data_IF_949939434460
#
_entry.id   IF_949939434460
#
_cell.length_a   1.000
_cell.length_b   1.000
_cell.length_c   1.000
_cell.angle_alpha   90.00
_cell.angle_beta   90.00
_cell.angle_gamma   90.00
#
_symmetry.space_group_name_H-M   'P 1'
#
loop_
_entity.id
_entity.type
_entity.pdbx_description
1 polymer ?
#
# COMPACT_ATOMS: atom_id res chain seq x y z
N UNK A 1 21.59 11.47 11.61
CA UNK A 1 21.86 11.03 10.12
C UNK A 1 20.58 10.50 9.41
N UNK A 2 21.19 10.70 7.93
CA UNK A 2 20.08 9.75 6.97
C UNK A 2 20.60 8.38 6.84
N UNK A 3 19.53 7.66 6.51
CA UNK A 3 20.20 5.95 6.36
C UNK A 3 18.97 5.81 4.58
N UNK A 4 19.87 5.12 3.84
CA UNK A 4 19.14 4.86 2.47
C UNK A 4 18.84 3.36 2.14
N UNK A 5 18.31 2.54 1.39
CA UNK A 5 18.24 1.21 1.46
C UNK A 5 18.94 1.15 -0.09
N UNK A 6 20.03 2.11 -0.72
CA UNK A 6 20.13 1.60 -2.30
C UNK A 6 20.87 3.53 -2.61
N UNK A 7 21.63 3.15 -3.14
CA UNK A 7 22.19 4.24 -4.26
C UNK A 7 21.10 5.20 -4.76
N UNK A 8 19.79 4.96 -5.53
CA UNK A 8 18.95 4.98 -6.19
C UNK A 8 17.67 6.39 -5.19
N UNK A 9 17.87 6.08 -3.94
CA UNK A 9 17.55 6.32 -3.15
C UNK A 9 18.44 7.88 -2.51
N UNK A 10 19.65 7.58 -2.11
CA UNK A 10 20.91 8.72 -1.86
C UNK A 10 21.03 9.42 -3.14
N UNK A 11 20.88 9.03 -4.61
CA UNK A 11 21.35 9.98 -5.22
C UNK A 11 20.02 11.26 -5.74
N UNK A 12 18.65 10.53 -5.49
CA UNK A 12 17.49 11.38 -5.24
C UNK A 12 17.60 12.14 -4.26
N UNK A 13 18.17 11.76 -3.00
CA UNK A 13 18.30 12.73 -1.76
C UNK A 13 19.37 13.93 -2.71
N UNK A 14 20.24 13.38 -2.96
CA UNK A 14 21.33 14.81 -2.98
C UNK A 14 20.66 15.37 -4.48
N UNK A 15 19.86 14.91 -4.98
CA UNK A 15 19.22 15.98 -6.16
C UNK A 15 17.82 16.89 -5.90
N UNK A 16 17.48 16.40 -4.12
CA UNK A 16 16.52 17.61 -3.35
C UNK A 16 14.92 16.71 -3.99
N UNK A 17 14.83 15.83 -4.45
CA UNK A 17 13.36 15.29 -4.69
C UNK A 17 12.83 14.75 -4.12
N UNK A 18 11.71 15.63 -3.82
CA UNK A 18 10.72 14.93 -2.66
C UNK A 18 9.89 13.66 -2.56
N UNK A 19 10.19 13.32 -2.07
CA UNK A 19 9.83 11.81 -1.70
C UNK A 19 8.12 11.58 -1.68
N UNK A 20 7.27 13.03 -1.24
CA UNK A 20 5.82 13.10 -1.31
C UNK A 20 5.47 13.38 -2.58
N UNK A 21 6.35 13.41 -3.56
CA UNK A 21 5.54 13.66 -4.95
C UNK A 21 6.56 12.43 -5.79
N UNK A 22 7.13 11.64 -5.10
CA UNK A 22 7.80 10.51 -5.64
C UNK A 22 7.04 9.51 -5.65
N UNK A 23 6.37 8.68 -6.82
CA UNK A 23 5.01 7.85 -7.30
C UNK A 23 5.21 6.84 -6.82
N UNK A 24 6.17 5.75 -6.92
CA UNK A 24 6.85 5.25 -6.06
C UNK A 24 7.02 4.09 -4.92
N UNK A 25 7.82 5.60 -3.42
CA UNK A 25 7.85 5.86 -2.12
C UNK A 25 6.68 5.60 -1.48
N UNK A 26 6.66 5.03 -0.36
CA UNK A 26 5.91 4.76 0.75
C UNK A 26 4.72 5.87 1.11
N UNK A 27 5.98 7.11 1.12
CA UNK A 27 5.62 8.57 1.66
C UNK A 27 4.44 8.88 0.43
N UNK A 28 4.59 8.84 -0.50
CA UNK A 28 4.00 9.12 -1.43
C UNK A 28 2.21 8.93 -1.56
N UNK A 29 2.67 7.38 -1.14
CA UNK A 29 1.37 6.05 -1.12
C UNK A 29 0.44 6.24 0.04
N UNK A 30 1.17 6.56 1.16
CA UNK A 30 0.73 7.01 2.36
C UNK A 30 0.20 8.50 2.24
N UNK A 31 0.50 9.20 1.96
CA UNK A 31 0.17 10.59 1.55
C UNK A 31 -1.10 10.79 0.84
N UNK A 32 -0.96 9.89 -0.78
CA UNK A 32 -1.79 9.66 -1.47
C UNK A 32 -3.06 8.71 -0.96
N UNK A 33 -3.00 8.40 -0.08
CA UNK A 33 -4.70 7.35 0.47
C UNK A 33 -4.35 6.17 -0.28
N UNK A 34 -3.06 5.65 -1.09
CA UNK A 34 -3.32 4.55 -1.42
C UNK A 34 -2.78 3.28 -0.31
N UNK A 35 -2.29 3.53 0.80
CA UNK A 35 -2.43 2.30 1.63
C UNK A 35 -3.04 2.87 2.72
N UNK A 36 -3.62 2.07 3.74
CA UNK A 36 -3.70 2.12 4.93
C UNK A 36 -2.87 3.46 6.37
N UNK A 37 -3.48 4.08 6.35
CA UNK A 37 -2.03 4.74 7.45
C UNK A 37 -2.71 4.70 8.91
N UNK A 38 -3.68 5.33 9.24
CA UNK A 38 -4.47 4.95 10.41
C UNK A 38 -5.36 3.88 10.70
N UNK A 39 -4.56 2.51 11.89
CA UNK A 39 -4.90 1.69 11.85
C UNK A 39 -4.30 1.08 13.49
N UNK A 40 -5.20 0.92 14.35
CA UNK A 40 -4.45 0.15 15.65
C UNK A 40 -3.14 -1.00 15.39
N UNK A 41 -3.50 -1.62 14.32
CA UNK A 41 -1.94 -2.93 14.15
C UNK A 41 -0.69 -1.87 13.93
N UNK A 42 -0.65 -1.01 13.56
CA UNK A 42 0.96 -0.08 13.29
C UNK A 42 1.20 0.68 14.33
N UNK A 43 0.11 0.85 15.25
CA UNK A 43 0.68 1.26 16.86
C UNK A 43 1.78 0.45 18.04
N UNK A 44 1.93 -0.76 17.54
CA UNK A 44 2.80 -1.60 17.87
C UNK A 44 4.13 -1.59 17.58
N UNK A 45 4.79 -1.06 16.43
CA UNK A 45 6.12 -0.66 16.01
C UNK A 45 6.25 0.80 16.35
N UNK A 46 7.02 1.07 17.85
CA UNK A 46 7.10 1.96 18.31
C UNK A 46 8.60 1.88 18.95
N UNK A 47 9.70 3.20 18.56
CA UNK A 47 10.67 2.83 19.25
C UNK A 47 10.73 3.06 20.89
N UNK A 48 10.91 2.35 21.58
CA UNK A 48 10.81 2.28 23.06
C UNK A 48 11.95 2.76 23.54
N UNK A 49 12.47 3.98 24.32
CA UNK A 49 13.55 4.59 24.69
C UNK A 49 14.48 4.06 26.55
N UNK A 50 13.00 2.85 26.96
CA UNK A 50 13.40 2.44 28.03
C UNK A 50 13.17 1.38 27.99
N UNK A 51 14.42 0.61 28.36
CA UNK A 51 14.79 -0.62 28.15
C UNK A 51 13.82 -1.78 29.47
N UNK A 52 13.27 -2.59 29.01
CA UNK A 52 12.47 -3.59 30.47
C UNK A 52 13.40 -5.19 30.61
N UNK A 53 13.46 -5.19 31.76
CA UNK A 53 14.65 -6.34 32.28
C UNK A 53 13.91 -7.30 31.51
N UNK A 54 14.69 -8.49 30.60
CA UNK A 54 14.58 -9.72 30.34
C UNK A 54 14.10 -10.67 31.36
N UNK A 55 12.63 -11.06 30.44
CA UNK A 55 12.24 -12.14 31.43
C UNK A 55 11.65 -13.30 30.18
N UNK A 56 11.69 -14.61 30.16
CA UNK A 56 11.45 -15.18 28.88
C UNK A 56 10.08 -15.11 28.71
N UNK A 57 8.80 -15.44 29.35
CA UNK A 57 7.43 -15.67 29.27
C UNK A 57 7.15 -14.44 28.26
N UNK A 58 7.28 -12.65 29.18
CA UNK A 58 7.21 -11.90 28.36
C UNK A 58 7.65 -11.95 26.59
N UNK A 59 8.98 -12.51 26.48
CA UNK A 59 9.38 -12.37 25.18
C UNK A 59 8.65 -13.46 24.52
N UNK A 60 8.10 -14.63 25.00
CA UNK A 60 7.71 -15.64 24.19
C UNK A 60 6.36 -15.08 23.62
N UNK A 61 5.45 -14.70 24.47
CA UNK A 61 4.12 -14.23 24.44
C UNK A 61 4.67 -12.78 23.36
N UNK A 62 5.54 -11.92 23.42
CA UNK A 62 5.61 -10.88 22.55
C UNK A 62 5.73 -11.42 21.25
N UNK A 63 6.21 -12.48 20.61
CA UNK A 63 7.02 -13.09 19.49
C UNK A 63 5.77 -13.89 19.50
N UNK A 64 4.71 -14.16 19.84
CA UNK A 64 3.48 -14.76 18.99
C UNK A 64 2.60 -14.14 18.88
N UNK A 65 2.70 -12.98 19.87
CA UNK A 65 1.77 -11.55 19.54
C UNK A 65 2.01 -11.15 18.33
N UNK A 66 3.51 -11.13 17.97
CA UNK A 66 4.27 -10.08 16.30
C UNK A 66 3.41 -10.85 15.17
N UNK A 67 3.16 -12.38 15.39
CA UNK A 67 3.11 -13.35 14.31
C UNK A 67 1.44 -12.51 14.04
N UNK A 68 1.07 -12.45 14.99
CA UNK A 68 -0.61 -12.46 15.19
C UNK A 68 -1.10 -10.87 14.60
N UNK A 69 -0.07 -9.98 15.13
CA UNK A 69 -0.49 -8.63 14.80
C UNK A 69 -0.15 -8.17 13.18
N UNK A 70 1.23 -8.94 12.70
CA UNK A 70 1.46 -8.48 11.32
C UNK A 70 0.14 -9.27 10.71
N UNK A 71 -0.30 -10.66 10.79
CA UNK A 71 -1.53 -11.59 9.98
C UNK A 71 -2.55 -10.44 10.06
N UNK A 72 -2.88 -9.66 11.22
CA UNK A 72 -4.19 -9.02 11.56
C UNK A 72 -3.95 -7.66 9.85
N UNK A 73 -3.17 -7.03 10.43
CA UNK A 73 -1.94 -5.96 9.27
C UNK A 73 -2.46 -6.21 8.22
N UNK A 74 -1.88 -7.20 7.42
CA UNK A 74 -1.99 -7.62 6.08
C UNK A 74 -3.50 -8.14 5.53
N UNK A 75 -4.18 -8.55 6.47
CA UNK A 75 -5.52 -8.45 6.04
C UNK A 75 -5.87 -7.37 5.99
N UNK A 76 -6.27 -6.74 6.71
CA UNK A 76 -6.83 -4.73 6.62
C UNK A 76 -6.06 -4.52 5.66
N UNK A 77 -4.48 -4.32 4.94
CA UNK A 77 -3.85 -3.54 4.15
C UNK A 77 -4.80 -4.33 3.17
N UNK A 78 -4.48 -5.46 3.26
CA UNK A 78 -5.32 -6.31 1.30
C UNK A 78 -7.05 -5.61 1.29
N UNK A 79 -7.42 -5.70 2.19
CA UNK A 79 -9.47 -5.10 2.08
C UNK A 79 -9.26 -3.65 1.82
N UNK A 80 -8.03 -2.90 2.33
CA UNK A 80 -8.21 -1.56 1.88
C UNK A 80 -7.80 -1.62 0.09
N UNK A 81 -6.36 -2.17 -0.10
CA UNK A 81 -6.32 -2.64 -1.23
C UNK A 81 -7.90 -2.76 -2.16
N UNK A 82 -8.35 -3.71 -2.07
CA UNK A 82 -9.03 -4.38 -2.62
C UNK A 82 -10.36 -3.26 -2.98
N UNK A 83 -11.01 -2.81 -1.89
CA UNK A 83 -12.05 -1.96 -1.57
C UNK A 83 -11.82 -0.67 -2.59
N UNK A 84 -10.62 -0.13 -2.78
CA UNK A 84 -9.68 0.90 -3.37
C UNK A 84 -10.31 0.55 -5.32
N UNK A 85 -9.14 -0.43 -5.69
CA UNK A 85 -9.37 -1.17 -6.67
C UNK A 85 -10.87 -1.53 -7.45
N UNK A 86 -11.60 -1.86 -6.26
CA UNK A 86 -13.05 -2.40 -7.09
C UNK A 86 -13.65 -0.98 -7.51
N UNK A 87 -13.44 0.16 -7.37
CA UNK A 87 -14.11 1.19 -8.08
C UNK A 87 -13.98 1.42 -9.46
N UNK A 88 -12.39 0.93 -9.64
CA UNK A 88 -12.15 0.77 -11.17
C UNK A 88 -12.86 0.00 -12.10
N UNK A 89 -13.13 -1.32 -11.25
CA UNK A 89 -14.27 -2.25 -12.42
C UNK A 89 -15.17 -1.82 -12.49
N UNK A 90 -16.00 -1.15 -12.10
CA UNK A 90 -17.36 -0.50 -12.21
C UNK A 90 -16.65 1.04 -13.31
N UNK A 91 -16.05 1.68 -13.66
CA UNK A 91 -15.92 2.32 -14.61
C UNK A 91 -15.48 1.47 -15.76
N UNK A 92 -14.86 0.23 -15.72
CA UNK A 92 -14.40 0.11 -16.76
C UNK A 92 -15.59 -0.72 -17.31
N UNK A 93 -16.48 -1.09 -16.55
CA UNK A 93 -17.67 -1.53 -17.28
C UNK A 93 -18.83 -0.71 -17.94
N UNK A 94 -18.65 0.79 -17.10
CA UNK A 94 -19.20 1.87 -18.22
C UNK A 94 -18.83 1.92 -19.09
N UNK A 95 -17.36 2.05 -19.42
CA UNK A 95 -16.55 2.39 -20.64
C UNK A 95 -16.92 1.35 -21.36
N UNK A 96 -16.82 -0.25 -20.94
CA UNK A 96 -17.19 -1.32 -21.93
C UNK A 96 -18.58 -0.73 -22.66
N UNK A 97 -19.36 -0.82 -21.99
CA UNK A 97 -20.89 -0.96 -22.56
C UNK A 97 -20.87 0.92 -23.46
N UNK A 98 -19.80 1.78 -23.59
CA UNK A 98 -20.33 3.00 -24.03
C UNK A 98 -19.51 2.36 -25.31
N UNK A 99 -18.41 1.67 -25.37
CA UNK A 99 -17.38 1.31 -26.25
C UNK A 99 -18.27 0.66 -27.22
N UNK A 100 -19.05 -0.40 -27.31
CA UNK A 100 -19.92 -1.45 -27.88
C UNK A 100 -20.84 -0.50 -28.03
N UNK A 101 -21.58 0.74 -27.89
CA UNK A 101 -22.40 1.58 -28.38
C UNK A 101 -22.18 2.29 -29.17
N UNK A 102 -20.54 2.40 -29.29
CA UNK A 102 -20.17 3.43 -30.14
C UNK A 102 -19.64 2.61 -31.44
N UNK A 103 -19.35 1.66 -30.89
CA UNK A 103 -18.14 1.05 -31.96
C UNK A 103 -18.89 -0.58 -32.90
N UNK A 104 -20.26 -0.49 -32.31
CA UNK A 104 -20.85 -1.62 -33.11
C UNK A 104 -20.85 -1.81 -34.39
N UNK A 105 -20.94 -0.86 -35.37
CA UNK A 105 -20.13 -1.13 -36.69
C UNK A 105 -18.84 -1.52 -36.54
N UNK A 106 -18.10 -1.54 -36.20
CA UNK A 106 -16.53 -2.62 -36.34
C UNK A 106 -16.94 -4.03 -36.02
N UNK A 107 -17.97 -4.35 -35.64
CA UNK A 107 -18.03 -5.90 -35.85
C UNK A 107 -19.26 -6.31 -36.57
N UNK A 108 -19.94 -5.62 -37.25
CA UNK A 108 -20.60 -6.07 -38.24
C UNK A 108 -19.92 -6.22 -39.75
N UNK A 109 -18.63 -5.51 -39.86
CA UNK A 109 -18.46 -5.28 -40.97
C UNK A 109 -16.89 -6.45 -41.12
N UNK A 110 -16.99 -7.57 -40.21
CA UNK A 110 -15.97 -8.56 -40.29
C UNK A 110 -16.52 -9.13 -41.49
N UNK A 111 -17.66 -9.55 -41.88
CA UNK A 111 -18.35 -10.24 -43.05
C UNK A 111 -18.16 -9.38 -44.41
N UNK A 112 -16.75 -9.26 -44.96
CA UNK A 112 -17.10 -9.15 -46.74
C UNK A 112 -15.85 -9.81 -46.79
#
# INVERSE_FOLDING_TARGET
VFRFCRSKCHKNFKKKRNPRKTRWTKAFRKAAGKELTVDNSLEFEKRRNVPVKYQRELWNKTVQAMKKIEAIKQKRQARFIMNRLKKGKELEKAEAINEVKKNIHLIRASHA
#
